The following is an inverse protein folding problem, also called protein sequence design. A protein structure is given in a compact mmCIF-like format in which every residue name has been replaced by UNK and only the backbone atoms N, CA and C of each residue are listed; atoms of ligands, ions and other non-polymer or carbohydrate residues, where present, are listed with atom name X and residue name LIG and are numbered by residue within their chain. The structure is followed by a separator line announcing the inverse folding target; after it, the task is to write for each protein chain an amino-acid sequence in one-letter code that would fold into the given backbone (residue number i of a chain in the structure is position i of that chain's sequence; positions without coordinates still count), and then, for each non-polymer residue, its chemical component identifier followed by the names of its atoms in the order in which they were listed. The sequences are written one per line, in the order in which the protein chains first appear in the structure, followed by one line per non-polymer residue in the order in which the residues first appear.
data_IF_544657663314
#
_entry.id   IF_544657663314
#
_cell.length_a   1.000
_cell.length_b   1.000
_cell.length_c   1.000
_cell.angle_alpha   90.00
_cell.angle_beta   90.00
_cell.angle_gamma   90.00
#
_symmetry.space_group_name_H-M   'P 1'
#
loop_
_entity.id
_entity.type
_entity.pdbx_description
1 polymer ?
#
# COMPACT_ATOMS: atom_id res chain seq x y z
N UNK A 1 38.79 -6.18 6.75
CA UNK A 1 38.39 -7.20 7.01
C UNK A 1 37.73 -8.18 5.77
N UNK A 2 38.99 -8.63 5.18
CA UNK A 2 38.83 -8.97 3.69
C UNK A 2 37.17 -10.31 3.70
N UNK A 3 36.88 -10.83 4.51
CA UNK A 3 35.74 -11.45 4.36
C UNK A 3 34.62 -11.25 4.73
N UNK A 4 34.12 -9.35 4.65
CA UNK A 4 33.09 -9.09 4.91
C UNK A 4 32.04 -8.84 4.08
N UNK A 5 30.82 -10.05 4.06
CA UNK A 5 29.84 -9.74 2.87
C UNK A 5 28.61 -9.00 3.22
N UNK A 6 27.93 -8.79 4.94
CA UNK A 6 26.99 -8.06 5.30
C UNK A 6 27.91 -7.04 6.34
N UNK A 7 27.67 -5.80 6.17
CA UNK A 7 27.94 -4.74 7.14
C UNK A 7 26.69 -4.31 7.42
N UNK A 8 26.03 -4.62 8.80
CA UNK A 8 24.55 -3.89 9.27
C UNK A 8 25.44 -3.18 10.89
N UNK A 9 25.03 -1.68 10.26
CA UNK A 9 25.32 -0.84 11.49
C UNK A 9 24.24 0.33 11.69
N UNK A 10 22.70 -0.63 11.19
CA UNK A 10 21.45 0.40 11.13
C UNK A 10 21.01 0.79 12.53
N UNK A 11 20.27 2.02 13.02
CA UNK A 11 20.16 2.13 14.29
C UNK A 11 20.73 2.41 15.56
N UNK A 12 21.35 3.24 15.09
CA UNK A 12 23.18 3.44 16.00
C UNK A 12 22.80 5.47 16.10
N UNK A 13 23.71 5.66 16.86
CA UNK A 13 23.91 7.27 16.92
C UNK A 13 25.48 7.20 16.24
N UNK A 14 25.98 6.58 14.81
CA UNK A 14 27.06 7.09 14.52
C UNK A 14 26.91 8.69 13.19
N UNK A 15 27.60 9.07 13.72
CA UNK A 15 27.85 10.62 12.78
C UNK A 15 29.02 11.00 12.28
N UNK A 16 29.21 12.09 11.39
CA UNK A 16 29.94 12.47 10.20
C UNK A 16 29.71 11.76 9.11
N UNK A 17 30.64 12.33 8.22
CA UNK A 17 30.67 11.50 6.62
C UNK A 17 30.44 9.74 6.58
N UNK A 18 29.42 9.58 5.72
CA UNK A 18 29.97 8.07 5.18
C UNK A 18 31.22 7.73 4.31
N UNK A 19 32.03 6.97 5.12
CA UNK A 19 33.23 6.97 5.53
C UNK A 19 33.44 6.60 3.52
N UNK A 20 34.83 7.13 3.17
CA UNK A 20 35.07 6.55 1.65
C UNK A 20 35.70 5.38 2.03
N UNK A 21 36.82 4.82 3.16
CA UNK A 21 36.91 3.72 3.47
C UNK A 21 35.87 2.42 3.29
N UNK A 22 34.78 2.30 3.04
CA UNK A 22 33.47 1.81 2.85
C UNK A 22 33.63 1.07 1.52
N UNK A 23 34.34 2.24 0.46
CA UNK A 23 34.03 1.55 -0.89
C UNK A 23 35.80 0.52 -0.95
N UNK A 24 36.56 0.61 -0.31
CA UNK A 24 37.77 -0.68 -0.33
C UNK A 24 37.25 -2.05 0.22
N UNK A 25 35.73 -2.08 0.53
CA UNK A 25 35.69 -3.28 0.62
C UNK A 25 35.44 -4.19 -0.44
N UNK A 26 36.12 -5.35 -0.56
CA UNK A 26 36.38 -6.07 -1.89
C UNK A 26 35.20 -6.85 -1.92
N UNK A 27 34.24 -7.48 -1.15
CA UNK A 27 33.44 -8.60 -1.16
C UNK A 27 32.32 -8.35 -0.42
N UNK A 28 31.94 -6.64 0.07
CA UNK A 28 30.88 -6.53 0.29
C UNK A 28 29.53 -6.68 -0.52
N UNK A 29 28.54 -7.16 -0.19
CA UNK A 29 27.31 -7.82 -0.83
C UNK A 29 26.29 -6.56 -0.50
N UNK A 30 25.95 -6.54 0.98
CA UNK A 30 25.00 -6.05 2.09
C UNK A 30 25.32 -4.89 2.24
N UNK A 31 25.24 -3.50 2.57
CA UNK A 31 25.56 -2.63 3.63
C UNK A 31 24.48 -2.03 4.35
N UNK A 32 24.33 -2.08 5.53
CA UNK A 32 22.33 -1.05 5.93
C UNK A 32 23.69 -0.71 7.01
N UNK A 33 23.38 0.83 6.70
CA UNK A 33 23.45 2.23 7.51
C UNK A 33 22.27 2.97 8.06
N UNK A 34 21.23 2.51 7.76
CA UNK A 34 20.01 3.18 8.07
C UNK A 34 19.88 3.49 9.70
N UNK A 35 19.35 4.85 9.74
CA UNK A 35 18.70 5.57 10.95
C UNK A 35 19.76 5.54 11.87
N UNK A 36 20.83 6.31 11.40
CA UNK A 36 21.98 7.09 11.90
C UNK A 36 21.82 8.83 12.06
N UNK A 37 22.91 9.71 11.91
CA UNK A 37 23.30 10.59 12.49
C UNK A 37 24.54 10.72 11.16
N UNK A 38 24.36 10.66 10.27
CA UNK A 38 25.44 10.52 8.93
C UNK A 38 25.11 11.79 8.42
N UNK A 39 25.96 12.58 7.80
CA UNK A 39 25.71 13.96 7.00
C UNK A 39 26.98 13.41 6.19
N UNK A 40 27.06 15.38 5.28
CA UNK A 40 27.85 15.49 4.22
C UNK A 40 27.33 14.44 2.92
N UNK A 41 28.52 14.22 1.98
CA UNK A 41 27.57 14.04 0.61
C UNK A 41 27.67 12.36 0.23
N UNK A 42 26.99 11.47 -0.52
CA UNK A 42 27.43 10.18 -0.88
C UNK A 42 28.51 9.93 -1.10
N UNK A 43 29.46 9.01 -0.82
CA UNK A 43 31.19 8.87 -1.35
C UNK A 43 30.98 8.67 -2.95
N UNK A 44 31.65 9.47 -3.57
CA UNK A 44 32.07 9.16 -4.90
C UNK A 44 32.90 7.87 -5.36
N UNK A 45 33.00 7.15 -4.55
CA UNK A 45 34.24 6.15 -4.86
C UNK A 45 33.89 4.35 -4.93
N UNK A 46 32.57 4.35 -5.50
CA UNK A 46 31.63 2.98 -5.53
C UNK A 46 31.97 2.21 -6.64
N UNK A 47 32.46 1.19 -6.37
CA UNK A 47 33.46 0.08 -7.57
C UNK A 47 33.48 -1.28 -7.23
N UNK A 48 32.14 -1.74 -6.10
CA UNK A 48 32.19 -3.27 -6.02
C UNK A 48 31.02 -3.42 -6.51
N UNK A 49 30.65 -5.11 -6.54
CA UNK A 49 29.33 -5.59 -6.48
C UNK A 49 28.53 -5.68 -5.47
N UNK A 50 27.91 -4.49 -5.24
CA UNK A 50 26.67 -4.14 -4.19
C UNK A 50 25.92 -4.59 -4.32
N UNK A 51 25.07 -5.35 -3.57
CA UNK A 51 23.66 -6.12 -3.92
C UNK A 51 22.78 -4.76 -3.36
N UNK A 52 22.70 -4.58 -2.26
CA UNK A 52 21.76 -3.79 -1.72
C UNK A 52 22.53 -2.70 -0.72
N UNK A 53 22.11 -1.19 -0.84
CA UNK A 53 22.88 0.34 -0.07
C UNK A 53 21.63 0.61 0.91
N UNK A 54 21.65 0.34 2.04
CA UNK A 54 20.56 1.33 2.63
C UNK A 54 21.23 2.39 3.38
N UNK A 55 21.27 3.45 3.10
CA UNK A 55 21.65 5.09 4.03
C UNK A 55 20.16 5.56 4.02
N UNK A 56 19.17 5.45 4.25
CA UNK A 56 17.77 5.59 4.74
C UNK A 56 17.73 6.15 6.05
N UNK A 57 16.87 7.23 6.34
CA UNK A 57 17.07 7.91 7.72
C UNK A 57 18.27 8.50 8.44
N UNK A 58 19.31 9.34 7.47
CA UNK A 58 20.06 9.98 7.68
C UNK A 58 20.53 11.45 7.95
N UNK A 59 20.74 12.08 7.91
CA UNK A 59 21.40 13.56 7.62
C UNK A 59 22.09 13.66 6.26
N UNK A 60 21.95 12.90 5.55
CA UNK A 60 22.98 13.23 3.77
C UNK A 60 22.27 14.07 3.23
N UNK A 61 23.45 15.13 2.32
CA UNK A 61 23.04 16.05 1.60
C UNK A 61 23.85 15.74 0.47
N UNK A 62 24.18 17.06 -0.83
CA UNK A 62 24.40 16.51 -2.05
C UNK A 62 23.78 15.62 -2.93
N UNK A 63 24.14 15.31 -4.10
CA UNK A 63 24.03 14.55 -5.14
C UNK A 63 23.30 13.22 -5.31
N UNK A 64 23.16 11.96 -5.88
CA UNK A 64 23.65 10.89 -6.28
C UNK A 64 24.60 11.14 -6.88
N UNK A 65 26.14 10.27 -6.55
CA UNK A 65 27.24 10.85 -7.51
C UNK A 65 26.97 9.82 -8.80
N UNK A 66 27.81 10.19 -9.63
CA UNK A 66 27.44 9.17 -11.01
C UNK A 66 28.30 7.71 -11.17
N UNK A 67 29.64 7.68 -9.82
CA UNK A 67 30.36 6.44 -9.72
C UNK A 67 29.11 5.33 -8.88
N UNK A 68 27.94 5.39 -8.56
CA UNK A 68 26.78 4.52 -8.23
C UNK A 68 26.65 3.86 -9.14
N UNK A 69 26.38 3.89 -10.45
CA UNK A 69 26.35 3.53 -11.86
C UNK A 69 27.60 1.90 -11.92
N UNK A 70 28.45 2.26 -10.71
CA UNK A 70 29.76 1.02 -11.22
C UNK A 70 29.27 -0.10 -10.27
N UNK A 71 28.37 0.07 -9.42
CA UNK A 71 27.40 -1.11 -9.03
C UNK A 71 26.40 -2.08 -9.70
N UNK A 72 27.00 -2.79 -11.07
CA UNK A 72 25.75 -3.27 -12.04
C UNK A 72 24.99 -4.15 -11.03
N UNK A 73 26.31 -4.66 -9.82
CA UNK A 73 25.01 -6.18 -9.22
C UNK A 73 24.07 -5.29 -8.20
N UNK A 74 23.54 -4.18 -8.38
CA UNK A 74 22.81 -3.26 -7.53
C UNK A 74 21.21 -3.62 -7.38
N UNK A 75 20.50 -4.24 -6.71
CA UNK A 75 18.80 -4.78 -6.30
C UNK A 75 18.34 -3.61 -5.71
N UNK A 76 19.02 -2.98 -4.34
CA UNK A 76 18.51 -2.07 -3.84
C UNK A 76 19.14 -1.08 -3.26
N UNK A 77 18.73 0.10 -3.56
CA UNK A 77 19.13 1.19 -3.72
C UNK A 77 18.34 1.93 -2.44
N UNK A 78 18.41 2.18 -0.97
CA UNK A 78 17.33 2.98 -0.25
C UNK A 78 18.47 4.21 0.29
N UNK A 79 18.02 5.54 -0.29
CA UNK A 79 18.12 6.64 0.41
C UNK A 79 16.92 7.64 0.70
N UNK A 80 16.28 7.01 1.36
CA UNK A 80 14.72 7.50 1.93
C UNK A 80 15.46 8.44 3.11
N UNK A 81 14.25 9.77 3.04
CA UNK A 81 14.59 10.19 4.18
C UNK A 81 15.88 10.94 4.97
N UNK A 82 16.28 11.88 3.72
CA UNK A 82 17.70 12.34 4.01
C UNK A 82 17.89 13.52 3.54
N UNK A 83 18.28 14.59 3.16
CA UNK A 83 18.22 15.98 2.44
C UNK A 83 18.75 16.38 1.45
N UNK A 84 19.22 15.01 0.49
CA UNK A 84 19.87 14.76 -0.92
C UNK A 84 19.03 15.68 -1.63
N UNK A 85 19.81 16.47 -2.77
CA UNK A 85 18.76 17.37 -3.61
C UNK A 85 20.18 16.76 -5.40
N UNK A 86 19.24 17.76 -5.93
CA UNK A 86 19.79 17.52 -7.33
C UNK A 86 18.54 16.76 -8.43
N UNK A 87 19.06 16.42 -9.62
CA UNK A 87 18.31 15.66 -10.71
C UNK A 87 18.36 13.77 -10.35
N UNK A 88 18.15 12.74 -10.30
CA UNK A 88 18.32 11.47 -10.60
C UNK A 88 19.25 11.48 -11.48
N UNK A 89 20.46 10.87 -11.41
CA UNK A 89 21.49 10.91 -12.33
C UNK A 89 21.03 9.72 -13.60
N UNK A 90 21.92 10.23 -14.77
CA UNK A 90 21.63 9.37 -15.77
C UNK A 90 22.17 7.95 -15.78
N UNK A 91 23.54 8.58 -15.06
CA UNK A 91 24.07 7.28 -14.95
C UNK A 91 23.75 5.75 -13.97
N UNK A 92 22.81 5.82 -13.12
CA UNK A 92 21.72 4.93 -12.73
C UNK A 92 21.44 4.02 -13.60
N UNK A 93 21.18 4.11 -14.72
CA UNK A 93 20.05 3.59 -15.73
C UNK A 93 21.35 2.15 -16.14
N UNK A 94 22.25 1.92 -15.77
CA UNK A 94 23.44 1.07 -15.34
C UNK A 94 23.06 0.16 -14.68
N UNK A 95 22.54 0.34 -13.70
CA UNK A 95 21.95 -0.76 -12.39
C UNK A 95 20.77 -1.21 -12.69
N UNK A 96 21.12 -2.65 -13.82
CA UNK A 96 20.13 -3.03 -15.12
C UNK A 96 19.31 -4.05 -13.61
N UNK A 97 19.86 -4.26 -12.87
CA UNK A 97 19.31 -5.68 -11.67
C UNK A 97 18.58 -4.64 -10.88
N UNK A 98 18.37 -3.42 -10.49
CA UNK A 98 18.09 -2.92 -9.46
C UNK A 98 15.73 -3.34 -9.30
N UNK A 99 15.73 -3.73 -8.33
CA UNK A 99 14.28 -4.14 -7.56
C UNK A 99 13.93 -3.34 -7.38
N UNK A 100 14.30 -2.78 -6.17
CA UNK A 100 14.04 -1.31 -5.36
C UNK A 100 14.60 -0.09 -5.30
N UNK A 101 14.01 0.73 -5.52
CA UNK A 101 14.62 2.02 -5.63
C UNK A 101 14.02 3.11 -4.72
N UNK A 102 14.59 3.06 -3.57
CA UNK A 102 13.60 4.57 -2.55
C UNK A 102 14.49 5.71 -2.44
N UNK A 103 13.82 6.64 -2.91
CA UNK A 103 14.35 8.18 -2.90
C UNK A 103 13.46 9.24 -2.21
N UNK A 104 12.50 8.28 -1.34
CA UNK A 104 11.52 9.08 -0.74
C UNK A 104 11.80 9.78 0.17
N UNK A 105 11.06 10.78 0.65
CA UNK A 105 11.53 11.97 1.53
C UNK A 105 12.86 12.75 1.54
N UNK A 106 13.23 13.54 0.44
CA UNK A 106 14.23 14.10 -0.17
C UNK A 106 13.79 15.20 -0.76
N UNK A 107 14.80 16.18 -0.89
CA UNK A 107 14.89 17.25 -2.01
C UNK A 107 15.59 16.97 -3.04
N UNK A 108 14.86 16.06 -3.85
CA UNK A 108 15.63 15.79 -5.42
C UNK A 108 14.09 16.40 -6.41
N UNK A 109 15.11 16.79 -7.71
CA UNK A 109 14.34 17.94 -8.46
C UNK A 109 14.04 17.68 -10.06
N UNK A 110 14.24 17.80 -10.79
CA UNK A 110 14.07 17.49 -12.69
C UNK A 110 12.62 16.74 -12.66
N UNK A 111 13.09 15.90 -13.80
CA UNK A 111 11.77 14.94 -14.24
C UNK A 111 12.12 13.25 -13.64
N UNK A 112 11.06 12.78 -13.08
CA UNK A 112 10.88 11.56 -13.37
C UNK A 112 11.75 10.85 -14.85
N UNK A 113 13.12 10.29 -14.71
CA UNK A 113 13.58 9.63 -15.93
C UNK A 113 12.96 8.70 -16.68
N UNK A 114 12.57 8.90 -18.10
CA UNK A 114 12.14 7.91 -18.85
C UNK A 114 12.94 6.48 -18.74
N UNK A 115 14.37 6.17 -18.51
CA UNK A 115 14.99 5.28 -18.49
C UNK A 115 14.64 4.32 -17.13
N UNK A 116 13.92 4.63 -16.51
CA UNK A 116 13.86 4.23 -15.03
C UNK A 116 12.73 2.69 -15.85
N UNK A 117 11.79 2.89 -16.76
CA UNK A 117 11.34 2.01 -17.52
C UNK A 117 11.52 1.63 -18.51
N UNK A 118 12.26 2.10 -19.24
CA UNK A 118 13.52 1.12 -20.58
C UNK A 118 14.74 0.50 -19.71
N UNK A 119 15.36 0.53 -18.46
CA UNK A 119 16.50 0.19 -18.29
C UNK A 119 16.71 -0.77 -16.80
N UNK A 120 16.02 -0.71 -16.40
CA UNK A 120 15.65 -1.35 -14.76
C UNK A 120 14.43 -2.36 -15.49
N UNK A 121 14.38 -3.57 -15.64
CA UNK A 121 13.45 -4.45 -16.55
C UNK A 121 13.01 -4.85 -14.85
N UNK A 122 13.54 -5.09 -13.98
CA UNK A 122 13.69 -5.93 -12.87
C UNK A 122 12.57 -5.29 -11.39
N UNK A 123 12.68 -4.04 -11.74
CA UNK A 123 12.44 -2.87 -10.91
C UNK A 123 10.93 -3.65 -10.58
N UNK A 124 10.53 -3.67 -9.04
CA UNK A 124 9.37 -3.74 -8.46
C UNK A 124 8.64 -2.99 -7.73
N UNK A 125 9.91 -2.14 -7.37
CA UNK A 125 9.36 -0.92 -6.10
C UNK A 125 9.64 0.37 -6.62
N UNK A 126 8.96 1.28 -6.69
CA UNK A 126 9.66 2.63 -7.34
C UNK A 126 9.23 3.60 -6.17
N UNK A 127 9.88 4.29 -5.02
CA UNK A 127 9.61 5.52 -4.08
C UNK A 127 10.35 6.41 -4.32
N UNK A 128 9.36 7.86 -4.86
CA UNK A 128 9.82 9.13 -5.01
C UNK A 128 9.22 9.65 -4.50
N UNK A 129 8.05 9.51 -3.38
CA UNK A 129 7.47 10.39 -2.29
C UNK A 129 7.87 11.28 -1.75
N UNK A 130 7.06 12.66 -1.49
CA UNK A 130 7.94 13.79 -1.08
C UNK A 130 9.32 14.24 -1.11
N UNK A 131 8.81 14.79 -2.96
CA UNK A 131 10.40 15.16 -3.50
C UNK A 131 10.21 16.58 -4.10
N UNK A 132 10.61 17.30 -5.32
CA UNK A 132 10.43 18.29 -5.81
C UNK A 132 10.33 18.04 -7.23
N UNK A 133 10.08 16.51 -7.33
CA UNK A 133 10.52 16.17 -9.06
C UNK A 133 9.01 17.00 -9.59
N UNK A 134 9.42 17.12 -11.15
CA UNK A 134 8.25 17.97 -11.95
C UNK A 134 7.73 17.28 -13.13
N UNK A 135 7.07 17.87 -14.52
CA UNK A 135 6.62 17.58 -15.38
C UNK A 135 5.92 15.94 -15.38
N UNK A 136 5.71 15.53 -16.55
CA UNK A 136 5.14 14.49 -16.94
C UNK A 136 5.38 13.18 -16.26
N UNK A 137 4.71 12.65 -15.83
CA UNK A 137 4.62 11.21 -15.56
C UNK A 137 4.98 10.33 -16.48
N UNK A 138 6.34 9.60 -16.77
CA UNK A 138 6.65 8.71 -17.67
C UNK A 138 6.29 7.81 -18.15
N UNK A 139 4.98 7.43 -19.12
CA UNK A 139 4.38 6.41 -19.56
C UNK A 139 5.05 4.91 -19.81
N UNK A 140 6.62 5.39 -19.91
CA UNK A 140 7.52 4.12 -19.95
C UNK A 140 7.90 3.04 -18.61
N UNK A 141 7.13 3.95 -17.68
CA UNK A 141 6.58 3.10 -16.42
C UNK A 141 6.47 1.59 -16.96
N UNK A 142 4.92 1.74 -17.35
CA UNK A 142 4.34 0.51 -17.84
C UNK A 142 4.83 -0.49 -18.91
N UNK A 143 6.28 -0.03 -19.01
CA UNK A 143 6.86 -1.47 -19.47
C UNK A 143 7.62 -2.47 -18.28
N UNK A 144 7.59 -2.02 -17.04
CA UNK A 144 7.68 -3.01 -16.28
C UNK A 144 7.07 -3.54 -15.47
N UNK A 145 6.87 -5.23 -16.31
CA UNK A 145 6.05 -6.15 -15.70
C UNK A 145 5.59 -6.37 -14.34
N UNK A 146 7.48 -6.07 -13.62
CA UNK A 146 7.35 -6.82 -12.19
C UNK A 146 6.79 -5.91 -11.05
N UNK A 147 6.27 -4.22 -11.92
CA UNK A 147 6.30 -3.57 -10.65
C UNK A 147 5.13 -3.56 -10.05
N UNK A 148 4.76 -3.50 -9.04
CA UNK A 148 4.17 -3.72 -8.09
C UNK A 148 3.78 -2.72 -6.77
N UNK A 149 4.71 -1.32 -6.40
CA UNK A 149 4.76 -0.21 -5.78
C UNK A 149 5.15 0.80 -6.62
N UNK A 150 4.34 1.56 -6.74
CA UNK A 150 4.14 3.01 -7.24
C UNK A 150 4.34 3.88 -6.19
N UNK A 151 5.23 4.49 -5.99
CA UNK A 151 4.79 5.80 -4.71
C UNK A 151 5.58 7.09 -5.58
N UNK A 152 4.74 7.92 -5.94
CA UNK A 152 4.98 9.26 -7.07
C UNK A 152 4.42 10.89 -5.80
N UNK A 153 3.48 10.18 -4.87
CA UNK A 153 2.95 11.28 -3.97
C UNK A 153 3.92 12.21 -3.49
N UNK A 154 3.39 13.09 -3.20
CA UNK A 154 3.90 14.77 -2.39
C UNK A 154 5.24 14.94 -4.01
N UNK A 155 4.51 15.53 -5.31
CA UNK A 155 5.68 15.98 -5.95
C UNK A 155 5.25 17.37 -6.15
N UNK A 156 5.67 17.78 -7.58
CA UNK A 156 5.43 18.70 -8.35
C UNK A 156 5.14 18.66 -9.93
N UNK A 157 4.39 16.89 -10.17
CA UNK A 157 4.30 16.42 -11.35
C UNK A 157 3.03 16.97 -12.17
N UNK A 158 3.09 16.88 -13.09
CA UNK A 158 1.78 17.55 -14.03
C UNK A 158 1.38 16.56 -15.17
N UNK A 159 -0.05 16.78 -15.98
CA UNK A 159 -0.06 16.36 -17.07
C UNK A 159 -1.33 15.40 -16.98
N UNK A 160 -1.36 14.59 -17.30
CA UNK A 160 -2.47 13.29 -17.29
C UNK A 160 -1.86 12.01 -17.02
N UNK A 161 -2.35 11.36 -16.07
CA UNK A 161 -2.52 10.10 -15.60
C UNK A 161 -2.36 9.37 -16.99
N UNK A 162 -1.11 8.15 -17.44
CA UNK A 162 -1.16 7.45 -18.43
C UNK A 162 -2.05 6.74 -18.64
N UNK A 163 -2.48 6.27 -19.84
CA UNK A 163 -3.38 5.25 -19.81
C UNK A 163 -2.59 3.96 -19.82
N UNK A 164 -1.70 4.27 -20.49
CA UNK A 164 -0.56 3.14 -20.02
C UNK A 164 -0.36 2.39 -19.24
N UNK A 165 -0.68 2.52 -18.03
CA UNK A 165 -0.67 2.59 -16.72
C UNK A 165 -2.04 1.22 -16.50
N UNK A 166 -2.75 0.80 -17.01
CA UNK A 166 -3.28 -0.37 -17.26
C UNK A 166 -2.79 -1.26 -17.49
N UNK A 167 -1.56 -1.20 -18.19
CA UNK A 167 -0.61 -2.40 -18.57
C UNK A 167 0.40 -3.21 -17.72
N UNK A 168 -0.11 -2.65 -16.52
CA UNK A 168 1.42 -3.05 -15.35
C UNK A 168 0.55 -4.12 -15.05
N UNK A 169 1.24 -5.92 -15.39
CA UNK A 169 1.28 -6.91 -15.17
C UNK A 169 1.31 -6.91 -13.87
N UNK A 170 2.09 -6.53 -12.78
CA UNK A 170 2.58 -6.87 -11.77
C UNK A 170 1.24 -6.80 -11.02
N UNK A 171 0.11 -5.96 -11.47
CA UNK A 171 -0.97 -4.92 -10.66
C UNK A 171 -2.32 -5.80 -11.24
N UNK A 172 -2.16 -6.73 -12.29
CA UNK A 172 -3.33 -7.45 -12.85
C UNK A 172 -3.87 -8.43 -12.01
N UNK A 173 -2.75 -9.16 -11.57
CA UNK A 173 -3.43 -10.37 -10.44
C UNK A 173 -2.87 -10.43 -9.30
N UNK A 174 -3.35 -10.85 -8.03
CA UNK A 174 -3.30 -11.12 -6.76
C UNK A 174 -2.57 -11.81 -6.75
N UNK A 175 -0.97 -11.49 -6.25
CA UNK A 175 -0.32 -12.60 -5.67
C UNK A 175 -0.19 -13.00 -4.46
N UNK A 176 -0.57 -14.28 -4.71
CA UNK A 176 -0.27 -15.49 -3.27
C UNK A 176 0.89 -16.07 -2.95
N UNK A 177 1.97 -15.69 -3.51
CA UNK A 177 3.17 -17.15 -3.20
C UNK A 177 4.08 -15.83 -2.64
N UNK A 178 4.35 -16.82 -1.54
CA UNK A 178 5.24 -15.92 -0.20
C UNK A 178 6.39 -15.86 -1.13
N UNK A 179 6.92 -15.48 -1.99
CA UNK A 179 8.36 -15.23 -2.69
C UNK A 179 8.46 -13.85 -2.43
N UNK A 180 10.04 -13.83 -1.59
CA UNK A 180 10.58 -12.57 -1.35
C UNK A 180 10.70 -11.16 -2.46
N UNK A 181 10.82 -9.89 -1.92
CA UNK A 181 11.11 -8.67 -2.81
C UNK A 181 12.27 -9.68 -3.59
N UNK A 182 13.38 -9.35 -2.89
CA UNK A 182 14.54 -9.70 -3.04
C UNK A 182 15.21 -11.06 -2.66
N UNK A 183 16.12 -11.82 -3.28
CA UNK A 183 16.97 -13.15 -2.55
C UNK A 183 18.22 -13.01 -2.99
N UNK A 184 19.38 -12.08 -2.21
CA UNK A 184 20.46 -12.40 -2.50
C UNK A 184 20.85 -13.39 -2.23
N UNK A 185 22.10 -14.10 -2.75
CA UNK A 185 22.96 -14.92 -3.16
C UNK A 185 23.54 -15.97 -0.97
N UNK A 186 23.47 -15.06 -0.78
CA UNK A 186 24.43 -15.37 1.04
C UNK A 186 23.55 -15.12 2.36
N UNK A 187 21.97 -14.57 2.47
CA UNK A 187 21.20 -14.37 2.97
C UNK A 187 19.91 -13.79 2.76
N UNK A 188 18.55 -14.16 3.16
CA UNK A 188 16.81 -13.92 3.09
C UNK A 188 16.99 -12.17 3.43
N UNK A 189 16.80 -11.13 2.32
CA UNK A 189 16.90 -9.86 2.28
C UNK A 189 15.31 -10.00 2.82
N UNK A 190 14.74 -9.33 4.40
CA UNK A 190 13.82 -8.87 5.28
C UNK A 190 14.14 -7.02 4.93
N UNK A 191 13.27 -6.96 3.93
CA UNK A 191 12.49 -5.88 3.18
C UNK A 191 11.34 -5.21 4.67
N UNK A 192 11.75 -3.94 4.64
CA UNK A 192 10.97 -3.13 5.81
C UNK A 192 10.42 -1.77 5.24
N UNK A 193 8.96 -1.74 5.05
CA UNK A 193 8.98 -0.40 4.47
C UNK A 193 7.65 0.11 4.72
N UNK A 194 7.86 1.54 5.03
CA UNK A 194 6.46 2.01 5.05
C UNK A 194 5.60 2.12 3.42
N UNK A 195 4.44 1.85 3.70
CA UNK A 195 3.85 1.97 2.36
C UNK A 195 2.13 2.50 2.72
N UNK A 196 2.28 3.65 2.34
CA UNK A 196 0.49 4.45 2.35
C UNK A 196 -0.14 4.09 1.98
N UNK A 197 -1.36 3.64 3.09
CA UNK A 197 -3.03 2.63 2.50
C UNK A 197 -3.70 3.10 3.51
N UNK A 198 -4.73 3.11 3.47
CA UNK A 198 -6.29 3.19 4.21
C UNK A 198 -6.28 4.86 5.41
N UNK A 199 -5.13 5.52 4.65
CA UNK A 199 -5.05 6.76 4.94
C UNK A 199 -3.91 7.22 6.16
N UNK A 200 -2.83 5.66 6.03
CA UNK A 200 -1.78 5.73 7.11
C UNK A 200 -0.90 5.05 6.63
N UNK A 201 0.52 5.56 7.06
CA UNK A 201 1.63 4.62 6.83
C UNK A 201 1.31 2.96 7.41
N UNK A 202 1.31 2.04 6.79
CA UNK A 202 1.23 0.80 7.47
C UNK A 202 2.83 0.16 6.94
N UNK A 203 3.67 -0.04 8.26
CA UNK A 203 4.80 -1.12 7.85
C UNK A 203 4.74 -2.21 7.64
N UNK A 204 5.08 -2.45 6.44
CA UNK A 204 4.90 -3.84 5.75
C UNK A 204 6.58 -4.41 5.48
N UNK A 205 6.99 -5.47 6.19
CA UNK A 205 8.02 -5.96 5.97
C UNK A 205 8.49 -7.20 7.16
N UNK A 206 8.28 -8.41 7.08
CA UNK A 206 8.67 -9.70 7.68
C UNK A 206 9.14 -11.17 6.45
N UNK A 207 9.65 -11.72 7.68
CA UNK A 207 9.96 -12.85 7.23
C UNK A 207 8.58 -13.66 6.49
N UNK A 208 7.53 -13.51 6.62
CA UNK A 208 6.38 -14.05 5.63
C UNK A 208 6.08 -13.47 4.40
N UNK A 209 7.09 -12.69 3.77
CA UNK A 209 6.72 -12.03 2.15
C UNK A 209 5.87 -11.30 2.67
N UNK A 210 5.28 -10.93 3.48
CA UNK A 210 3.80 -10.02 2.69
C UNK A 210 3.94 -8.84 2.01
N UNK A 211 5.22 -8.74 1.97
CA UNK A 211 5.75 -7.18 0.61
C UNK A 211 5.45 -7.57 -0.61
N UNK A 212 5.83 -8.89 -1.23
CA UNK A 212 5.72 -9.18 -2.01
C UNK A 212 4.52 -9.30 -2.78
N UNK A 213 2.97 -9.11 -2.01
CA UNK A 213 1.88 -9.48 -2.47
C UNK A 213 0.84 -8.15 -2.19
N UNK A 214 1.68 -7.13 -1.81
CA UNK A 214 1.36 -5.39 -1.56
C UNK A 214 0.82 -4.80 -3.50
N UNK A 215 0.09 -4.24 -3.32
CA UNK A 215 0.33 -3.75 -4.96
C UNK A 215 -0.42 -2.23 -4.52
N UNK A 216 0.67 -1.35 -4.97
CA UNK A 216 0.14 -0.04 -4.73
C UNK A 216 0.62 1.00 -5.83
N UNK A 217 -0.60 2.02 -6.03
CA UNK A 217 0.01 3.09 -7.25
C UNK A 217 -0.38 4.40 -6.47
N UNK A 218 0.07 4.96 -5.70
CA UNK A 218 0.04 6.32 -4.58
C UNK A 218 0.49 7.58 -6.01
N UNK A 219 -0.25 8.30 -6.87
CA UNK A 219 -0.04 9.27 -7.50
C UNK A 219 -0.52 11.10 -6.40
N UNK A 220 -0.93 10.81 -4.98
CA UNK A 220 -1.44 12.01 -4.52
C UNK A 220 -0.81 13.19 -3.90
N UNK A 221 -1.53 14.44 -3.93
CA UNK A 221 -0.31 15.91 -3.93
C UNK A 221 -0.03 15.97 -4.92
N UNK A 222 -0.10 16.29 -6.12
CA UNK A 222 0.47 16.45 -7.47
C UNK A 222 -0.72 17.49 -7.91
N UNK A 223 0.36 17.78 -8.92
CA UNK A 223 -0.70 18.48 -10.15
C UNK A 223 -1.17 17.89 -11.18
N UNK A 224 -1.52 16.59 -10.81
CA UNK A 224 -2.20 16.19 -12.49
C UNK A 224 -3.24 16.32 -12.62
N UNK A 225 -4.37 16.78 -13.87
CA UNK A 225 -5.09 16.97 -14.22
C UNK A 225 -5.67 16.10 -15.53
N UNK A 226 -7.28 16.32 -16.06
CA UNK A 226 -7.68 15.53 -16.73
C UNK A 226 -8.62 14.18 -16.23
N UNK A 227 -8.71 13.45 -17.09
CA UNK A 227 -9.72 12.27 -16.26
C UNK A 227 -9.09 11.05 -15.79
N UNK A 228 -9.62 10.83 -14.88
CA UNK A 228 -9.33 9.27 -14.64
C UNK A 228 -8.97 8.21 -15.90
N UNK A 229 -8.51 7.42 -16.30
CA UNK A 229 -7.88 6.39 -17.40
C UNK A 229 -8.95 5.69 -16.82
N UNK A 230 -9.68 4.62 -18.22
CA UNK A 230 -10.34 3.62 -17.56
C UNK A 230 -9.55 2.89 -17.71
N UNK A 231 -8.53 2.57 -18.35
CA UNK A 231 -7.82 1.28 -18.67
C UNK A 231 -7.46 1.17 -17.01
N UNK A 232 -6.94 2.22 -15.83
CA UNK A 232 -6.90 1.70 -14.63
C UNK A 232 -7.33 0.52 -14.04
N UNK A 233 -8.74 0.45 -14.30
CA UNK A 233 -9.86 -0.65 -14.04
C UNK A 233 -9.37 -2.13 -14.43
N UNK A 234 -8.52 -2.18 -15.16
CA UNK A 234 -7.31 -3.66 -15.66
C UNK A 234 -6.88 -4.39 -14.48
N UNK A 235 -6.21 -3.14 -13.46
CA UNK A 235 -5.40 -3.19 -12.55
C UNK A 235 -6.29 -4.42 -11.28
N UNK A 236 -6.90 -5.44 -11.89
CA UNK A 236 -7.80 -6.11 -10.95
C UNK A 236 -6.79 -6.83 -9.74
N UNK A 237 -5.62 -6.34 -9.43
CA UNK A 237 -4.37 -7.45 -8.33
C UNK A 237 -4.16 -5.99 -7.95
N UNK A 238 -4.49 -4.95 -7.86
CA UNK A 238 -3.99 -3.79 -7.25
C UNK A 238 -5.22 -3.40 -5.43
N UNK A 239 -4.32 -3.60 -4.37
CA UNK A 239 -4.71 -3.36 -3.15
C UNK A 239 -5.07 -1.58 -3.06
N UNK A 240 -4.38 -0.79 -3.09
CA UNK A 240 -4.45 0.57 -3.11
C UNK A 240 -4.57 1.67 -4.31
N UNK A 241 -5.17 2.32 -4.65
CA UNK A 241 -5.24 3.37 -5.43
C UNK A 241 -5.67 5.00 -4.97
N UNK A 242 -4.56 5.81 -4.89
CA UNK A 242 -4.51 7.19 -4.22
C UNK A 242 -4.24 7.93 -5.25
N UNK A 243 -5.20 8.87 -5.96
CA UNK A 243 -4.94 9.75 -6.44
C UNK A 243 -5.84 11.62 -6.07
N UNK A 244 -5.15 11.35 -4.94
CA UNK A 244 -6.17 12.50 -4.31
C UNK A 244 -5.29 13.82 -4.03
N UNK A 245 -6.42 15.08 -3.82
CA UNK A 245 -5.23 16.19 -3.91
C UNK A 245 -4.59 16.33 -5.01
N UNK A 246 -5.53 16.53 -6.71
CA UNK A 246 -5.13 16.47 -7.42
C UNK A 246 -5.91 17.88 -8.66
N UNK A 247 -5.77 17.89 -9.47
CA UNK A 247 -6.60 18.92 -10.26
C UNK A 247 -7.46 17.48 -11.27
N UNK A 248 -7.79 15.89 -11.34
CA UNK A 248 -8.29 15.11 -11.72
C UNK A 248 -10.02 15.52 -12.19
N UNK A 249 -10.49 15.58 -13.22
CA UNK A 249 -11.81 16.15 -13.65
C UNK A 249 -12.75 15.03 -14.59
N UNK A 250 -13.50 15.00 -15.18
CA UNK A 250 -14.72 13.94 -15.56
C UNK A 250 -15.24 13.44 -14.26
N UNK A 251 -15.76 11.92 -14.87
CA UNK A 251 -16.41 10.88 -13.82
C UNK A 251 -15.29 10.11 -13.74
N UNK A 252 -16.14 9.59 -12.37
CA UNK A 252 -15.10 8.06 -11.93
C UNK A 252 -15.65 7.10 -12.95
N UNK A 253 -14.42 6.34 -13.46
CA UNK A 253 -15.18 5.54 -14.50
C UNK A 253 -15.72 4.14 -13.68
N UNK A 254 -16.36 3.70 -14.58
CA UNK A 254 -17.23 2.36 -14.58
C UNK A 254 -16.31 1.44 -13.78
N UNK A 255 -14.90 1.37 -14.61
CA UNK A 255 -14.39 0.14 -14.69
C UNK A 255 -13.19 -0.21 -13.28
N UNK A 256 -13.79 0.70 -12.46
CA UNK A 256 -13.18 1.06 -11.14
C UNK A 256 -13.94 -0.13 -9.99
N UNK A 257 -14.99 -0.33 -10.86
CA UNK A 257 -15.61 -1.24 -9.36
C UNK A 257 -15.23 -2.61 -10.45
N UNK A 258 -14.43 -2.92 -11.52
CA UNK A 258 -13.76 -4.13 -11.88
C UNK A 258 -12.45 -4.36 -11.35
N UNK A 259 -11.38 -3.72 -9.97
CA UNK A 259 -10.62 -3.85 -9.43
C UNK A 259 -11.31 -4.67 -7.92
N UNK A 260 -10.82 -5.85 -8.46
CA UNK A 260 -11.19 -6.60 -7.25
C UNK A 260 -10.69 -6.79 -5.90
N UNK A 261 -9.33 -6.57 -6.20
CA UNK A 261 -8.79 -6.92 -4.83
C UNK A 261 -7.96 -5.64 -4.10
N UNK A 262 -9.55 -4.32 -4.44
CA UNK A 262 -9.03 -2.64 -4.03
C UNK A 262 -9.44 -2.91 -2.65
N UNK A 263 -8.54 -2.92 -1.77
CA UNK A 263 -8.60 -2.25 -0.44
C UNK A 263 -8.91 -0.65 0.36
N UNK A 264 -7.93 -0.43 -0.66
CA UNK A 264 -7.89 1.59 -0.40
C UNK A 264 -8.36 2.55 -1.40
N UNK A 265 -9.24 3.37 -1.49
CA UNK A 265 -9.81 3.78 -2.76
C UNK A 265 -9.44 5.27 -1.89
N UNK A 266 -8.60 6.35 -2.26
CA UNK A 266 -8.83 7.61 -1.98
C UNK A 266 -8.83 8.48 -3.33
N UNK A 267 -10.04 9.40 -3.36
CA UNK A 267 -10.30 10.29 -4.85
C UNK A 267 -10.34 11.57 -4.11
N UNK A 268 -10.57 11.66 -2.91
CA UNK A 268 -10.70 12.77 -2.34
C UNK A 268 -9.90 14.68 -2.75
N UNK A 269 -9.97 15.15 -2.85
CA UNK A 269 -9.60 16.76 -2.85
C UNK A 269 -9.45 16.43 -4.63
N UNK A 270 -10.22 16.18 -5.58
CA UNK A 270 -9.85 16.81 -7.20
C UNK A 270 -11.58 17.47 -7.53
N UNK A 271 -11.66 17.58 -8.80
CA UNK A 271 -12.47 18.70 -9.45
C UNK A 271 -13.10 17.26 -10.23
N UNK A 272 -13.22 16.03 -9.49
CA UNK A 272 -13.82 15.32 -10.18
C UNK A 272 -15.99 15.25 -9.89
N UNK A 273 -16.77 15.27 -11.27
CA UNK A 273 -18.17 15.50 -11.64
C UNK A 273 -18.99 14.44 -11.73
N UNK A 274 -20.19 14.25 -11.63
CA UNK A 274 -20.91 12.89 -12.25
C UNK A 274 -21.59 12.08 -11.20
N UNK A 275 -21.92 10.89 -11.60
CA UNK A 275 -22.74 10.24 -10.75
C UNK A 275 -21.48 9.32 -9.66
N UNK A 276 -21.15 8.88 -8.49
CA UNK A 276 -20.36 7.31 -8.27
C UNK A 276 -21.27 6.33 -8.95
N UNK A 277 -20.29 5.43 -9.34
CA UNK A 277 -20.75 4.60 -10.36
C UNK A 277 -21.13 3.44 -9.63
N UNK A 278 -22.75 2.58 -9.61
CA UNK A 278 -23.26 1.56 -9.36
C UNK A 278 -22.58 0.10 -9.08
N UNK A 279 -21.22 -0.02 -10.34
CA UNK A 279 -20.31 -0.76 -10.34
C UNK A 279 -19.16 -0.71 -8.95
N UNK A 280 -19.53 0.05 -8.96
CA UNK A 280 -18.29 0.43 -7.05
C UNK A 280 -18.87 -0.45 -5.77
N UNK A 281 -20.05 -0.87 -5.93
CA UNK A 281 -20.49 -1.74 -5.10
C UNK A 281 -20.14 -3.00 -5.11
N UNK A 282 -19.40 -3.30 -6.65
CA UNK A 282 -18.34 -4.97 -6.62
C UNK A 282 -17.32 -4.92 -5.65
N UNK A 283 -16.99 -3.71 -5.20
CA UNK A 283 -15.36 -3.98 -4.56
C UNK A 283 -15.68 -4.49 -3.24
N UNK A 284 -15.72 -6.23 -3.15
CA UNK A 284 -16.10 -6.17 -1.50
C UNK A 284 -14.72 -6.43 -0.69
N UNK A 285 -13.75 -6.14 -0.89
CA UNK A 285 -12.79 -6.04 -0.25
C UNK A 285 -11.97 -4.17 0.40
N UNK A 286 -13.05 -3.44 -0.51
CA UNK A 286 -13.07 -2.48 0.17
C UNK A 286 -13.24 -1.76 1.61
N UNK A 287 -11.98 -1.43 1.90
CA UNK A 287 -12.51 -1.18 3.09
C UNK A 287 -11.89 0.30 3.90
N UNK A 288 -11.16 1.39 3.04
CA UNK A 288 -11.21 2.63 2.92
C UNK A 288 -11.76 3.40 1.38
N UNK A 289 -12.36 4.02 1.53
CA UNK A 289 -12.97 5.28 0.85
C UNK A 289 -12.99 6.25 1.47
N UNK A 290 -12.52 7.21 0.35
CA UNK A 290 -12.87 8.79 0.38
C UNK A 290 -12.74 9.43 -0.47
N UNK A 291 -13.97 10.07 -1.30
CA UNK A 291 -14.10 10.35 -2.70
C UNK A 291 -14.60 12.07 -2.13
N UNK A 292 -14.21 12.80 -0.76
CA UNK A 292 -14.40 14.19 0.06
C UNK A 292 -14.51 14.93 -0.91
N UNK A 293 -14.50 16.90 -1.09
CA UNK A 293 -14.24 17.60 -1.80
C UNK A 293 -14.10 17.31 -2.81
N UNK A 294 -15.04 17.23 -4.25
CA UNK A 294 -14.95 16.87 -5.35
C UNK A 294 -16.32 17.43 -5.72
N UNK A 295 -16.75 17.64 -6.81
CA UNK A 295 -17.92 18.01 -7.52
C UNK A 295 -18.76 16.85 -8.30
N UNK A 296 -19.07 15.69 -7.06
CA UNK A 296 -19.80 14.38 -7.47
C UNK A 296 -21.19 14.73 -7.35
N UNK A 297 -22.35 14.46 -7.73
CA UNK A 297 -23.69 14.52 -8.22
C UNK A 297 -24.70 12.82 -8.32
N UNK A 298 -25.76 13.14 -7.73
CA UNK A 298 -26.58 12.52 -8.10
C UNK A 298 -26.47 11.08 -6.59
N UNK A 299 -27.66 9.81 -6.84
CA UNK A 299 -28.22 9.00 -5.49
C UNK A 299 -26.55 8.33 -5.02
N UNK A 300 -26.03 8.09 -4.19
CA UNK A 300 -24.90 7.72 -3.61
C UNK A 300 -25.15 5.98 -3.70
N UNK A 301 -24.55 5.26 -4.46
CA UNK A 301 -25.03 3.72 -5.06
C UNK A 301 -24.96 2.58 -3.22
N UNK A 302 -25.94 2.41 -2.85
CA UNK A 302 -26.32 1.06 -2.02
C UNK A 302 -25.94 -0.10 -2.19
N UNK A 303 -24.96 -0.87 -1.44
CA UNK A 303 -25.02 -1.96 -1.54
C UNK A 303 -23.41 -2.44 -0.61
N UNK A 304 -23.31 -3.08 -0.56
CA UNK A 304 -22.15 -4.20 0.36
C UNK A 304 -20.83 -3.22 1.27
N UNK A 305 -20.13 -2.71 0.48
CA UNK A 305 -18.64 -1.43 1.73
C UNK A 305 -19.62 -0.58 1.38
N UNK A 306 -20.07 0.15 0.31
CA UNK A 306 -20.54 1.41 0.38
C UNK A 306 -21.23 1.86 1.73
N UNK A 307 -21.87 1.13 2.20
CA UNK A 307 -23.43 1.11 3.05
C UNK A 307 -22.39 1.47 4.62
N UNK A 308 -21.32 1.19 4.79
CA UNK A 308 -20.16 0.84 5.93
C UNK A 308 -19.69 2.18 6.25
N UNK A 309 -19.27 2.92 5.09
CA UNK A 309 -18.65 4.36 5.09
C UNK A 309 -19.61 5.71 5.92
N UNK A 310 -19.23 6.80 6.10
CA UNK A 310 -19.56 7.62 7.20
C UNK A 310 -19.89 9.03 6.01
N UNK A 311 -20.52 9.81 6.20
CA UNK A 311 -20.99 10.90 5.77
C UNK A 311 -19.56 11.89 5.49
N UNK A 312 -18.83 11.52 6.02
CA UNK A 312 -17.21 12.33 5.78
C UNK A 312 -16.78 12.25 4.80
N UNK A 313 -16.94 10.45 4.33
CA UNK A 313 -16.43 10.22 2.97
C UNK A 313 -16.93 10.65 1.77
N UNK A 314 -18.21 11.04 2.12
CA UNK A 314 -18.69 11.83 0.79
C UNK A 314 -19.29 13.47 1.15
N UNK A 315 -18.50 14.08 2.17
CA UNK A 315 -18.25 15.65 2.43
C UNK A 315 -17.74 16.72 1.32
N UNK A 316 -17.91 17.28 1.10
CA UNK A 316 -17.87 18.68 0.02
C UNK A 316 -18.64 18.22 -1.14
N UNK A 317 -19.14 17.46 -1.45
CA UNK A 317 -20.12 16.68 -2.59
C UNK A 317 -21.69 17.81 -2.79
N UNK A 318 -21.76 18.88 -2.62
CA UNK A 318 -23.22 19.62 -2.59
C UNK A 318 -24.25 18.88 -3.92
N UNK A 319 -23.59 17.86 -4.77
CA UNK A 319 -24.59 17.19 -5.68
C UNK A 319 -25.29 15.98 -5.52
N UNK A 320 -24.46 15.21 -4.27
CA UNK A 320 -24.76 13.80 -4.03
C UNK A 320 -25.99 13.68 -2.68
N UNK A 321 -26.83 12.15 -2.61
CA UNK A 321 -28.17 12.56 -2.28
C UNK A 321 -28.23 10.86 -1.68
N UNK A 322 -28.89 10.62 -0.83
CA UNK A 322 -28.93 9.55 -0.29
C UNK A 322 -28.07 8.84 0.56
N UNK A 323 -27.97 7.66 1.73
CA UNK A 323 -27.46 7.83 2.49
C UNK A 323 -26.41 7.12 2.22
N UNK A 324 -25.09 7.47 3.40
CA UNK A 324 -25.50 8.07 4.16
C UNK A 324 -25.07 9.92 4.44
N UNK A 325 -25.42 10.63 2.94
CA UNK A 325 -25.52 12.04 3.29
C UNK A 325 -27.23 12.45 3.78
N UNK A 326 -26.91 13.22 4.42
CA UNK A 326 -28.78 13.81 4.95
C UNK A 326 -29.89 13.89 3.84
N UNK A 327 -28.85 14.77 2.38
CA UNK A 327 -29.76 15.28 0.94
C UNK A 327 -30.61 14.18 0.64
N UNK A 328 -31.64 14.70 0.38
CA UNK A 328 -32.83 13.91 0.12
C UNK A 328 -32.94 14.02 -1.75
N UNK A 329 -33.34 12.59 -2.42
CA UNK A 329 -33.36 12.41 -3.75
C UNK A 329 -34.82 12.75 -4.73
N UNK A 330 -34.12 13.80 -5.58
CA UNK A 330 -35.82 14.14 -6.08
C UNK A 330 -36.85 13.17 -6.71
N UNK A 331 -36.14 11.95 -6.59
CA UNK A 331 -36.70 11.01 -7.07
C UNK A 331 -37.86 10.03 -6.31
N UNK A 332 -37.42 10.90 -4.63
CA UNK A 332 -38.56 10.08 -3.93
C UNK A 332 -39.47 10.42 -3.65
N UNK A 333 -40.03 11.54 -4.06
CA UNK A 333 -41.21 12.32 -3.69
C UNK A 333 -42.26 12.09 -4.83
N UNK A 334 -42.49 11.41 -5.63
CA UNK A 334 -42.93 11.27 -6.81
C UNK A 334 -44.09 10.00 -6.31
N UNK A 335 -44.20 9.66 -5.23
CA UNK A 335 -44.97 8.60 -4.32
C UNK A 335 -45.87 9.53 -4.15
N UNK A 336 -47.15 9.89 -4.62
CA UNK A 336 -48.19 10.32 -3.55
C UNK A 336 -48.63 10.45 -2.03
N UNK A 337 -48.74 11.84 -1.95
CA UNK A 337 -49.07 12.05 -0.89
C UNK A 337 -49.35 13.56 -0.12
N UNK A 338 -50.49 14.27 -0.04
CA UNK A 338 -50.63 15.42 0.19
C UNK A 338 -50.10 15.68 1.32
N UNK A 339 -49.42 16.87 1.75
CA UNK A 339 -49.00 17.56 3.10
C UNK A 339 -50.28 18.42 3.62
N UNK A 340 -50.85 17.62 4.55
CA UNK A 340 -51.40 18.46 5.30
C UNK A 340 -50.38 18.13 6.59
N UNK A 341 -50.15 19.50 7.15
CA UNK A 341 -49.44 19.62 7.97
C UNK A 341 -50.50 19.63 9.41
N UNK A 342 -49.81 17.85 10.41
CA UNK A 342 -49.96 18.23 11.97
C UNK A 342 -48.70 17.13 12.40
N UNK A 343 -48.31 17.50 13.16
CA UNK A 343 -47.33 16.71 13.77
C UNK A 343 -47.80 15.30 14.43
N UNK A 344 -46.75 14.25 14.29
CA UNK A 344 -46.66 12.93 15.16
C UNK A 344 -45.64 12.67 14.28
N UNK A 345 -44.73 11.69 15.04
CA UNK A 345 -44.25 11.41 15.16
C UNK A 345 -44.48 9.44 14.19
N UNK A 346 -44.29 9.16 13.51
CA UNK A 346 -44.37 7.35 12.52
C UNK A 346 -43.41 7.31 12.19
N UNK A 347 -42.93 6.32 12.55
CA UNK A 347 -41.61 5.28 12.14
C UNK A 347 -42.07 4.49 11.39
N UNK A 348 -41.52 4.77 9.88
CA UNK A 348 -41.96 4.07 8.89
C UNK A 348 -41.66 2.45 8.81
N UNK A 349 -42.09 1.53 8.48
CA UNK A 349 -42.20 -0.08 8.96
C UNK A 349 -40.80 -1.15 8.36
N UNK A 350 -40.18 -0.37 7.93
CA UNK A 350 -38.97 -1.30 7.54
C UNK A 350 -37.35 -0.91 8.98
N UNK A 351 -37.56 0.55 9.56
CA UNK A 351 -36.46 0.13 10.81
C UNK A 351 -36.84 -0.29 12.31
N UNK A 352 -38.18 -1.00 12.34
CA UNK A 352 -38.48 -1.66 14.09
C UNK A 352 -38.40 -3.64 13.30
N UNK A 353 -37.89 -3.84 11.90
CA UNK A 353 -37.58 -5.38 11.49
C UNK A 353 -36.36 -5.40 11.59
N UNK A 354 -35.51 -4.31 11.41
CA UNK A 354 -33.98 -4.61 11.33
C UNK A 354 -33.90 -4.50 13.32
N UNK A 355 -34.40 -3.65 14.10
CA UNK A 355 -33.60 -3.76 15.13
C UNK A 355 -34.53 -5.08 16.16
N UNK A 356 -35.20 -5.58 15.90
CA UNK A 356 -35.95 -6.85 16.16
C UNK A 356 -34.47 -7.86 15.72
N UNK A 357 -34.51 -8.37 14.88
CA UNK A 357 -33.54 -8.98 14.44
C UNK A 357 -32.01 -8.55 15.02
N UNK A 358 -31.52 -7.48 14.87
CA UNK A 358 -30.24 -6.97 15.64
C UNK A 358 -30.19 -7.50 16.95
N UNK A 359 -31.26 -7.17 17.65
CA UNK A 359 -31.67 -7.36 18.98
C UNK A 359 -32.10 -8.73 19.45
N UNK A 360 -32.61 -9.62 18.74
CA UNK A 360 -32.31 -10.90 19.05
C UNK A 360 -31.24 -11.74 18.78
N UNK A 361 -30.52 -11.33 17.29
CA UNK A 361 -29.46 -11.92 17.57
C UNK A 361 -27.89 -11.44 18.49
N UNK A 362 -28.09 -10.23 18.34
CA UNK A 362 -26.83 -9.58 19.76
C UNK A 362 -27.37 -10.48 21.50
N UNK A 363 -28.50 -10.53 22.00
CA UNK A 363 -29.08 -10.98 22.80
C UNK A 363 -28.53 -12.10 22.66
N UNK A 364 -29.02 -13.46 21.57
CA UNK A 364 -28.94 -14.56 21.71
C UNK A 364 -27.46 -14.84 21.90
N UNK A 365 -26.39 -13.96 20.90
CA UNK A 365 -24.68 -14.05 21.06
C UNK A 365 -24.16 -14.13 22.13
N UNK A 366 -24.70 -12.84 22.56
CA UNK A 366 -24.25 -12.55 24.52
C UNK A 366 -24.55 -13.73 25.46
N UNK A 367 -26.05 -14.18 25.40
CA UNK A 367 -26.07 -15.13 26.24
C UNK A 367 -25.66 -16.43 25.77
N UNK A 368 -25.23 -16.80 25.00
CA UNK A 368 -24.87 -18.52 24.39
C UNK A 368 -22.97 -17.72 24.85
N UNK A 369 -22.75 -16.61 24.83
CA UNK A 369 -21.37 -16.41 24.67
C UNK A 369 -21.21 -16.17 26.93
N UNK A 370 -21.77 -15.90 27.08
CA UNK A 370 -21.90 -16.11 29.09
C UNK A 370 -22.10 -17.10 28.96
N UNK A 371 -22.71 -17.86 28.75
CA UNK A 371 -23.20 -19.49 29.05
C UNK A 371 -22.41 -19.95 29.02
N UNK A 372 -21.40 -20.24 28.33
CA UNK A 372 -20.50 -21.13 28.01
C UNK A 372 -18.81 -20.54 28.28
N UNK A 373 -18.60 -19.40 28.29
CA UNK A 373 -17.69 -18.92 28.89
C UNK A 373 -17.68 -18.22 30.46
N UNK A 374 -18.92 -17.42 30.55
CA UNK A 374 -19.11 -17.37 32.14
C UNK A 374 -19.12 -18.48 32.86
N UNK A 375 -19.61 -20.24 32.38
CA UNK A 375 -19.64 -21.14 33.15
C UNK A 375 -17.95 -21.56 33.35
N UNK A 376 -17.28 -21.46 32.65
CA UNK A 376 -15.66 -21.45 32.41
C UNK A 376 -15.00 -20.87 33.18
N UNK A 377 -15.52 -19.39 33.30
CA UNK A 377 -14.75 -18.60 34.02
C UNK A 377 -15.00 -18.67 35.77
N UNK A 378 -16.19 -19.02 35.52
CA UNK A 378 -16.89 -19.02 37.19
C UNK A 378 -16.70 -20.43 38.36
N UNK A 379 -16.17 -21.09 37.28
CA UNK A 379 -15.81 -22.76 37.95
C UNK A 379 -14.40 -23.38 38.04
N UNK A 380 -13.91 -23.15 38.83
CA UNK A 380 -12.43 -23.54 38.52
C UNK A 380 -12.30 -24.96 38.39
N UNK A 381 -12.76 -26.14 38.61
CA UNK A 381 -13.07 -27.38 38.35
C UNK A 381 -13.29 -27.66 36.84
N UNK A 382 -14.24 -27.28 36.68
CA UNK A 382 -14.13 -27.02 34.88
C UNK A 382 -13.18 -26.22 33.97
N UNK A 383 -13.14 -25.26 34.53
CA UNK A 383 -11.52 -24.84 33.73
C UNK A 383 -11.05 -26.00 33.60
N UNK A 384 -10.19 -26.16 34.80
CA UNK A 384 -8.98 -27.43 35.00
C UNK A 384 -9.22 -28.65 34.04
N UNK A 385 -10.50 -29.38 33.88
CA UNK A 385 -11.11 -30.37 32.94
C UNK A 385 -10.96 -30.25 31.66
N UNK A 386 -11.27 -28.26 31.13
CA UNK A 386 -10.87 -28.18 29.75
C UNK A 386 -9.84 -27.77 29.71
N UNK A 387 -8.60 -27.33 30.10
CA UNK A 387 -7.29 -26.99 29.74
C UNK A 387 -6.43 -28.30 29.87
N UNK A 388 -7.03 -29.21 30.55
CA UNK A 388 -6.64 -30.64 30.89
C UNK A 388 -6.80 -31.75 29.71
N UNK A 389 -7.92 -31.09 29.12
CA UNK A 389 -8.84 -31.81 27.59
C UNK A 389 -7.95 -31.35 26.05
N UNK A 390 -7.79 -29.62 26.48
CA UNK A 390 -7.25 -29.34 25.29
C UNK A 390 -5.65 -29.53 25.16
N UNK A 391 -4.78 -29.62 26.47
CA UNK A 391 -3.46 -30.27 26.74
C UNK A 391 -3.19 -31.35 25.92
N UNK A 392 -4.56 -32.36 26.10
CA UNK A 392 -4.92 -33.82 25.62
C UNK A 392 -4.51 -34.02 24.30
N UNK A 393 -5.44 -33.11 23.58
CA UNK A 393 -5.98 -33.24 22.46
C UNK A 393 -4.34 -32.64 21.46
N UNK A 394 -3.47 -31.29 22.16
CA UNK A 394 -2.59 -30.66 21.87
C UNK A 394 -1.56 -31.73 21.67
N UNK A 395 -1.21 -32.70 22.57
CA UNK A 395 0.24 -33.85 22.73
C UNK A 395 -0.51 -34.95 21.62
N UNK A 396 -1.46 -34.98 21.88
CA UNK A 396 -1.89 -36.03 20.60
C UNK A 396 -1.61 -35.51 19.18
N UNK A 397 -2.32 -34.44 18.55
CA UNK A 397 -1.93 -33.82 17.64
C UNK A 397 0.13 -33.63 17.16
N UNK A 398 0.48 -33.49 18.35
CA UNK A 398 2.18 -33.16 18.62
C UNK A 398 2.60 -34.47 17.93
N UNK A 399 2.68 -35.53 18.89
CA UNK A 399 2.91 -36.62 18.71
C UNK A 399 2.89 -37.37 17.27
N UNK A 400 1.12 -37.27 16.52
CA UNK A 400 1.02 -37.87 15.38
C UNK A 400 1.78 -37.11 14.87
N UNK A 401 1.89 -35.75 14.61
CA UNK A 401 2.50 -34.71 13.73
C UNK A 401 4.33 -35.22 13.37
N UNK A 402 4.98 -34.85 14.80
CA UNK A 402 6.24 -35.77 15.37
C UNK A 402 6.01 -37.16 14.60
N UNK A 403 5.48 -38.47 14.89
CA UNK A 403 5.68 -39.37 14.09
C UNK A 403 5.52 -39.61 12.56
N UNK A 404 4.70 -38.54 12.36
CA UNK A 404 4.88 -38.34 10.81
C UNK A 404 5.77 -38.13 10.05
N UNK A 405 6.51 -36.90 10.88
CA UNK A 405 7.71 -36.57 10.06
C UNK A 405 8.99 -37.48 10.53
N UNK A 406 8.72 -38.31 11.58
CA UNK A 406 10.32 -38.85 11.65
C UNK A 406 10.44 -40.08 10.88
N UNK A 407 8.69 -40.71 10.39
CA UNK A 407 8.43 -41.76 9.52
C UNK A 407 8.56 -41.39 7.59
N UNK A 408 8.55 -39.73 7.49
CA UNK A 408 9.32 -39.69 5.95
C UNK A 408 10.59 -39.27 6.14
N UNK A 409 11.45 -38.84 7.19
CA UNK A 409 12.50 -38.92 7.67
C UNK A 409 13.42 -40.02 6.79
N UNK A 410 12.88 -40.82 7.63
CA UNK A 410 13.37 -42.29 7.60
C UNK A 410 13.13 -43.19 5.91
N UNK A 411 11.78 -42.17 5.61
CA UNK A 411 11.75 -43.30 3.97
C UNK A 411 12.41 -42.54 2.88
N UNK A 412 13.26 -41.41 3.15
CA UNK A 412 14.72 -40.72 2.15
C UNK A 412 16.03 -41.00 3.23
N UNK A 413 16.44 -42.12 3.32
CA UNK A 413 17.91 -42.74 3.55
C UNK A 413 17.64 -43.88 3.50
#
# INVERSE_FOLDING_TARGET
MPNLILLSLSGNKLYGDVPSSLCQLQIVEVIYLARNLFSGELPNCWKHDLAVLDLSSNNLSGGIPDTIASLSSLEALHLSNNSLSGEIPSSLQGCTGLSILDLSQNKFTGKVPTWIGESCPSLRILRLRSNMFAGRIPQNLSRLFGLQIVDLAHNNLSGTIPKSFGKFAGMKVKREDKEYVLQTHTSVYVERMEVFMKGKALMYGDYNGILSQVTSLDLSGNNLYGTIPRELGSLRGLMSLNLSGNHLNGEIPKEVGSMQSLESLDLSRNDLSGAIPSTMTYLTFLSYLDLSSNNLSGRIPSGNQLETFNESTYSGNPGLCGFPVKQICENDDNGTGTRNNNTSEEDGPGSQVWLSYLGTALGGFVVGFWVIWGTLILKSNWKDAYLRYIDRQYDRFYVIVAITFNRLKNSYV
#
